data_IF_676831539225
#
_entry.id   IF_676831539225
#
_cell.length_a   1.000
_cell.length_b   1.000
_cell.length_c   1.000
_cell.angle_alpha   90.00
_cell.angle_beta   90.00
_cell.angle_gamma   90.00
#
_symmetry.space_group_name_H-M   'P 1'
#
loop_
_entity.id
_entity.type
_entity.pdbx_description
1 polymer ?
#
# COMPACT_ATOMS: atom_id res chain seq x y z
N UNK A 1 -18.67 7.70 9.34
CA UNK A 1 -17.04 8.53 9.70
C UNK A 1 -16.06 6.79 9.59
N UNK A 2 -14.89 7.24 8.78
CA UNK A 2 -14.42 6.34 8.63
C UNK A 2 -13.65 6.10 10.19
N UNK A 3 -12.97 4.76 10.72
CA UNK A 3 -12.56 4.19 11.68
C UNK A 3 -10.87 3.81 12.03
N UNK A 4 -10.69 3.82 10.41
CA UNK A 4 -8.93 3.16 10.25
C UNK A 4 -8.23 4.05 9.39
N UNK A 5 -7.45 4.60 9.42
CA UNK A 5 -6.25 4.75 8.77
C UNK A 5 -6.31 4.06 7.03
N UNK A 6 -6.24 4.53 6.09
CA UNK A 6 -5.78 3.78 5.18
C UNK A 6 -4.16 4.14 4.59
N UNK A 7 -2.73 3.20 4.73
CA UNK A 7 -1.27 2.88 4.44
C UNK A 7 -1.18 2.25 3.05
N UNK A 8 -0.37 3.28 2.63
CA UNK A 8 -0.07 2.35 1.02
C UNK A 8 1.24 2.22 1.32
N UNK A 9 1.78 1.06 1.18
CA UNK A 9 3.22 0.80 0.87
C UNK A 9 3.98 0.20 -0.27
N UNK A 10 4.86 1.59 -0.67
CA UNK A 10 5.23 1.88 -2.00
C UNK A 10 6.80 1.48 -2.12
N UNK A 11 7.26 0.93 -3.23
CA UNK A 11 8.68 0.85 -3.19
C UNK A 11 9.29 0.06 -4.19
N UNK A 12 10.83 -0.37 -4.54
CA UNK A 12 10.94 -1.28 -5.81
C UNK A 12 10.75 -2.58 -5.81
N UNK A 13 10.77 -3.43 -6.72
CA UNK A 13 11.04 -4.95 -6.23
C UNK A 13 11.59 -5.16 -5.29
N UNK A 14 11.17 -6.00 -4.17
CA UNK A 14 12.81 -6.94 -3.36
C UNK A 14 12.72 -5.75 -1.80
N UNK A 15 12.79 -4.92 -2.12
CA UNK A 15 12.43 -3.60 -0.49
C UNK A 15 12.10 -4.58 0.36
N UNK A 16 10.76 -5.66 0.66
CA UNK A 16 10.25 -5.98 1.73
C UNK A 16 9.26 -5.35 1.74
N UNK A 17 8.50 -4.91 0.80
CA UNK A 17 6.91 -4.52 0.97
C UNK A 17 5.94 -5.38 1.80
N UNK A 18 5.61 -6.78 1.37
CA UNK A 18 4.83 -7.86 1.23
C UNK A 18 5.13 -7.72 3.15
N UNK A 19 6.53 -8.18 3.23
CA UNK A 19 6.52 -8.56 4.44
C UNK A 19 6.31 -7.52 5.80
N UNK A 20 6.56 -6.04 5.50
CA UNK A 20 6.04 -5.11 6.56
C UNK A 20 4.27 -4.84 6.29
N UNK A 21 3.97 -4.94 5.11
CA UNK A 21 2.37 -5.10 4.86
C UNK A 21 2.23 -6.07 6.03
N UNK A 22 2.23 -7.65 5.74
CA UNK A 22 2.15 -8.60 6.87
C UNK A 22 2.02 -8.62 8.31
N UNK A 23 3.24 -8.22 8.46
CA UNK A 23 3.08 -8.00 9.99
C UNK A 23 2.68 -6.48 10.49
N UNK A 24 2.01 -5.40 9.87
CA UNK A 24 1.61 -4.40 10.04
C UNK A 24 0.00 -4.56 10.45
N UNK A 25 -0.50 -6.07 9.15
CA UNK A 25 -1.48 -6.22 9.43
C UNK A 25 -1.82 -6.86 10.28
N UNK A 26 -0.91 -7.53 10.93
CA UNK A 26 -1.01 -8.52 12.17
C UNK A 26 -1.15 -7.57 13.17
N UNK A 27 -0.19 -6.69 13.43
CA UNK A 27 0.01 -5.96 14.60
C UNK A 27 -1.10 -4.69 14.48
N UNK A 28 -1.21 -4.38 13.92
CA UNK A 28 -2.49 -3.04 13.49
C UNK A 28 -4.22 -3.64 13.36
N UNK A 29 -4.44 -4.50 13.31
CA UNK A 29 -5.68 -5.32 12.58
C UNK A 29 -6.23 -4.44 11.75
N UNK A 30 -5.18 -3.50 10.81
CA UNK A 30 -5.42 -3.08 9.14
C UNK A 30 -5.65 -4.43 8.40
N UNK A 31 -6.64 -4.44 7.42
CA UNK A 31 -6.53 -5.66 6.52
C UNK A 31 -5.50 -5.46 5.25
N UNK A 32 -4.38 -6.01 5.09
CA UNK A 32 -3.69 -5.60 3.93
C UNK A 32 -4.65 -6.67 2.32
N UNK A 33 -4.41 -5.31 1.76
CA UNK A 33 -4.81 -5.54 0.05
C UNK A 33 -3.53 -5.23 -0.62
N UNK A 34 -3.03 -6.77 -1.33
CA UNK A 34 -2.31 -7.17 -2.43
C UNK A 34 -2.90 -6.38 -3.76
N UNK A 35 -2.26 -5.04 -4.21
CA UNK A 35 -2.30 -4.99 -5.59
C UNK A 35 -2.53 -5.90 -6.59
N UNK A 36 -0.96 -6.76 -6.46
CA UNK A 36 -0.52 -7.55 -7.55
C UNK A 36 -1.53 -9.02 -7.55
N UNK A 37 -2.14 -8.99 -6.10
CA UNK A 37 -3.35 -10.20 -5.62
C UNK A 37 -4.37 -9.47 -6.34
N UNK A 38 -4.81 -8.84 -6.39
CA UNK A 38 -6.37 -8.36 -6.78
C UNK A 38 -6.44 -8.23 -8.38
N UNK A 39 -5.44 -7.44 -9.14
CA UNK A 39 -4.99 -7.47 -10.70
C UNK A 39 -5.13 -8.93 -11.03
N UNK A 40 -4.63 -10.04 -10.67
CA UNK A 40 -4.73 -11.41 -10.85
C UNK A 40 -6.06 -12.07 -10.63
N UNK A 41 -6.84 -11.78 -9.90
CA UNK A 41 -7.58 -13.02 -9.63
C UNK A 41 -9.08 -11.89 -10.34
N UNK A 42 -9.16 -11.02 -10.41
CA UNK A 42 -9.85 -9.84 -11.17
C UNK A 42 -9.51 -9.91 -12.83
N UNK A 43 -8.70 -10.23 -13.10
CA UNK A 43 -8.24 -10.21 -14.51
C UNK A 43 -8.11 -8.42 -15.39
N UNK A 44 -7.35 -7.92 -14.02
CA UNK A 44 -7.10 -6.50 -14.47
C UNK A 44 -6.22 -6.29 -14.89
N UNK A 45 -5.89 -6.76 -16.63
CA UNK A 45 -4.91 -6.49 -17.12
C UNK A 45 -5.23 -6.06 -18.80
N UNK A 46 -4.82 -5.30 -19.32
CA UNK A 46 -4.81 -4.62 -20.65
C UNK A 46 -4.29 -5.82 -22.06
N UNK A 47 -3.00 -5.65 -22.00
CA UNK A 47 -1.91 -6.50 -22.73
C UNK A 47 -1.25 -7.30 -22.02
N UNK A 48 -0.36 -8.40 -23.04
CA UNK A 48 0.43 -9.04 -22.10
C UNK A 48 2.09 -8.46 -23.36
N UNK A 49 3.13 -7.83 -22.31
CA UNK A 49 4.42 -7.35 -22.84
C UNK A 49 5.79 -8.76 -23.19
N UNK A 50 5.39 -8.89 -24.23
CA UNK A 50 6.20 -9.84 -24.31
C UNK A 50 8.23 -9.53 -24.68
N UNK A 51 8.30 -8.63 -24.37
CA UNK A 51 9.70 -8.07 -24.06
C UNK A 51 9.91 -8.25 -22.47
N UNK A 52 9.14 -7.71 -21.75
CA UNK A 52 9.44 -7.57 -20.41
C UNK A 52 8.96 -8.97 -19.50
N UNK A 53 8.19 -9.84 -20.44
CA UNK A 53 7.52 -10.70 -20.17
C UNK A 53 6.46 -10.92 -18.98
N UNK A 54 5.82 -9.56 -18.86
CA UNK A 54 4.70 -9.29 -17.69
C UNK A 54 3.48 -8.86 -18.37
N UNK A 55 2.32 -8.85 -17.59
CA UNK A 55 1.24 -8.19 -18.03
C UNK A 55 1.44 -6.97 -17.83
N UNK A 56 0.62 -5.70 -18.40
CA UNK A 56 0.42 -4.70 -18.15
C UNK A 56 -1.02 -4.36 -17.71
N UNK A 57 -1.15 -3.86 -16.37
CA UNK A 57 -2.31 -3.33 -15.63
C UNK A 57 -3.15 -2.70 -16.47
N UNK A 58 -4.60 -3.39 -16.19
CA UNK A 58 -5.67 -1.46 -16.59
C UNK A 58 -5.81 -1.33 -15.39
N UNK A 59 -5.08 0.21 -15.19
CA UNK A 59 -5.29 0.87 -14.17
C UNK A 59 -6.93 1.37 -13.47
N UNK A 60 -7.69 2.05 -14.44
CA UNK A 60 -9.22 1.99 -14.66
C UNK A 60 -10.02 0.07 -14.06
N UNK A 61 -9.82 -0.82 -14.86
CA UNK A 61 -10.01 -1.68 -14.11
C UNK A 61 -9.84 -2.28 -13.01
N UNK A 62 -8.39 -2.19 -12.42
CA UNK A 62 -7.68 -1.84 -10.95
C UNK A 62 -8.58 -1.40 -10.14
N UNK A 63 -8.54 0.14 -10.28
CA UNK A 63 -9.52 0.94 -9.44
C UNK A 63 -10.24 0.78 -9.25
N UNK A 64 -11.55 0.31 -10.35
CA UNK A 64 -13.23 -0.26 -9.83
C UNK A 64 -13.13 -1.68 -9.21
N UNK A 65 -11.96 -2.78 -9.20
CA UNK A 65 -11.74 -3.33 -8.40
C UNK A 65 -11.39 -3.59 -7.16
N UNK A 66 -10.83 -2.43 -6.66
CA UNK A 66 -10.19 -2.00 -5.28
C UNK A 66 -11.49 -1.34 -4.83
N UNK A 67 -12.47 -0.12 -5.53
CA UNK A 67 -13.26 0.92 -5.23
C UNK A 67 -13.97 0.18 -4.25
N UNK A 68 -14.82 -0.95 -4.06
CA UNK A 68 -15.84 -1.43 -2.46
C UNK A 68 -14.93 -1.47 -1.77
N UNK A 69 -13.81 -1.91 -1.62
CA UNK A 69 -12.67 -2.46 -1.13
C UNK A 69 -12.26 -0.97 -0.14
N UNK A 70 -12.13 0.33 -1.00
CA UNK A 70 -11.35 1.35 -0.71
C UNK A 70 -12.29 2.47 -0.16
N UNK A 71 -13.33 2.77 -1.28
CA UNK A 71 -14.14 3.37 -0.73
C UNK A 71 -15.11 3.60 0.58
N UNK A 72 -14.92 2.28 1.30
CA UNK A 72 -15.49 2.12 3.03
C UNK A 72 -14.13 3.56 3.54
N UNK A 73 -13.22 3.96 2.68
CA UNK A 73 -11.82 4.26 3.45
C UNK A 73 -10.89 5.17 2.46
N UNK A 74 -11.33 5.63 1.40
CA UNK A 74 -10.56 6.76 0.61
C UNK A 74 -9.52 5.95 -0.70
N UNK A 75 -9.05 6.55 -1.70
CA UNK A 75 -8.30 6.52 -2.92
C UNK A 75 -6.85 5.95 -2.82
N UNK A 76 -6.93 4.75 -3.91
CA UNK A 76 -5.15 4.54 -4.07
C UNK A 76 -4.80 4.90 -5.51
N UNK A 77 -3.52 5.24 -5.23
CA UNK A 77 -2.56 5.03 -7.29
C UNK A 77 -1.33 4.91 -6.34
N UNK A 78 -0.69 3.86 -7.09
CA UNK A 78 0.35 3.11 -7.00
C UNK A 78 1.05 3.97 -8.25
N UNK A 79 2.55 4.73 -7.13
CA UNK A 79 2.69 5.77 -7.47
C UNK A 79 4.45 5.30 -6.56
N UNK A 80 5.26 5.36 -7.49
CA UNK A 80 7.38 5.34 -6.73
C UNK A 80 6.94 6.33 -6.27
N UNK A 81 8.29 6.77 -4.93
CA UNK A 81 8.51 7.57 -4.31
C UNK A 81 8.52 8.98 -4.34
N UNK A 82 9.22 9.13 -6.09
CA UNK A 82 9.07 10.75 -6.33
C UNK A 82 7.75 11.08 -7.01
N UNK A 83 6.73 10.34 -7.71
CA UNK A 83 5.70 10.77 -7.81
C UNK A 83 4.95 10.23 -6.43
N UNK A 84 4.71 9.63 -5.74
CA UNK A 84 4.45 9.95 -3.80
C UNK A 84 4.49 11.63 -3.59
N UNK A 85 5.38 11.41 -3.95
CA UNK A 85 5.99 13.06 -2.96
C UNK A 85 4.68 14.45 -4.19
N UNK A 86 4.67 14.07 -5.26
CA UNK A 86 4.17 15.04 -6.34
C UNK A 86 2.97 14.45 -6.05
N UNK A 87 2.60 13.48 -5.83
CA UNK A 87 0.75 13.30 -5.51
C UNK A 87 0.11 13.26 -4.75
N UNK A 88 1.17 13.66 -3.09
CA UNK A 88 0.40 13.81 -2.02
C UNK A 88 1.24 14.91 -1.16
N UNK A 89 0.75 15.58 -0.31
CA UNK A 89 1.59 16.43 0.71
C UNK A 89 2.46 15.73 1.49
N UNK A 90 3.88 16.78 1.55
CA UNK A 90 4.69 15.82 1.59
C UNK A 90 4.84 15.33 2.98
N UNK A 91 4.09 16.27 3.61
CA UNK A 91 3.83 15.50 5.60
C UNK A 91 3.07 14.13 5.37
N UNK A 92 2.22 13.31 4.14
CA UNK A 92 1.70 12.39 4.43
C UNK A 92 2.90 11.29 3.98
N UNK A 93 3.57 11.74 3.20
CA UNK A 93 4.60 10.82 2.67
C UNK A 93 5.65 10.40 3.57
N UNK A 94 5.85 9.37 4.23
CA UNK A 94 6.91 8.79 5.37
C UNK A 94 7.72 7.60 4.04
N UNK A 95 8.93 8.12 4.52
CA UNK A 95 10.05 7.29 3.37
C UNK A 95 10.72 6.51 4.70
N UNK A 96 10.93 4.87 4.12
CA UNK A 96 10.98 4.01 5.21
C UNK A 96 12.31 3.26 4.56
N UNK A 97 13.46 3.24 5.59
CA UNK A 97 14.87 2.29 5.15
C UNK A 97 14.44 1.13 5.48
N UNK A 98 14.74 0.05 4.43
CA UNK A 98 14.62 -1.26 4.64
C UNK A 98 16.22 -1.76 4.10
N UNK A 99 17.20 -1.87 5.00
CA UNK A 99 18.22 -2.09 4.52
C UNK A 99 18.97 -3.33 5.22
N UNK A 100 18.41 -3.21 6.70
CA UNK A 100 18.75 -4.38 7.62
C UNK A 100 17.55 -5.30 8.25
N UNK A 101 17.83 -6.30 8.73
CA UNK A 101 17.32 -7.39 9.45
C UNK A 101 16.18 -6.36 10.57
N UNK A 102 16.55 -5.41 11.08
CA UNK A 102 15.79 -4.95 11.84
C UNK A 102 14.80 -3.84 11.85
N UNK A 103 14.89 -3.34 10.45
CA UNK A 103 14.59 -2.65 9.69
C UNK A 103 12.88 -2.38 9.50
N UNK A 104 12.49 -3.62 9.40
CA UNK A 104 11.60 -4.06 9.05
C UNK A 104 10.24 -3.76 10.63
N UNK A 105 10.68 -4.36 11.59
CA UNK A 105 10.52 -4.53 13.14
C UNK A 105 10.48 -2.63 13.46
N UNK A 106 11.59 -1.93 13.50
CA UNK A 106 11.94 -0.55 13.60
C UNK A 106 10.19 0.16 12.95
N UNK A 107 10.35 -0.16 11.80
CA UNK A 107 9.19 0.63 10.30
C UNK A 107 8.08 -0.16 11.12
N UNK A 108 7.56 -1.14 11.70
CA UNK A 108 6.32 -1.78 11.50
C UNK A 108 6.02 -1.22 13.15
N UNK A 109 6.83 -0.89 14.23
CA UNK A 109 6.53 -0.24 15.48
C UNK A 109 6.23 1.24 15.18
N UNK A 110 6.93 1.89 14.15
CA UNK A 110 7.02 3.06 14.05
C UNK A 110 5.30 3.61 13.53
N UNK A 111 5.01 2.53 12.47
CA UNK A 111 3.81 2.67 11.67
C UNK A 111 2.61 2.17 12.65
N UNK A 112 2.64 1.03 13.47
CA UNK A 112 1.74 0.71 14.34
C UNK A 112 1.42 1.64 15.10
N UNK A 113 2.38 2.40 16.01
CA UNK A 113 2.13 3.82 16.67
C UNK A 113 1.37 4.64 16.17
N UNK A 114 1.63 4.89 15.07
CA UNK A 114 1.10 6.46 14.52
C UNK A 114 -0.47 5.72 14.24
N UNK A 115 -0.89 4.48 13.69
CA UNK A 115 -1.93 3.97 13.96
C UNK A 115 -2.89 4.06 14.88
N UNK A 116 -2.15 3.42 16.04
CA UNK A 116 -3.27 3.74 17.48
C UNK A 116 -3.40 4.96 17.47
N UNK A 117 -2.25 6.25 17.49
CA UNK A 117 -2.59 7.79 17.70
C UNK A 117 -3.99 8.09 16.95
N UNK A 118 -3.53 7.77 15.37
CA UNK A 118 -5.05 8.18 14.68
C UNK A 118 -6.03 8.04 15.05
N UNK A 119 -6.49 6.44 15.52
CA UNK A 119 -7.48 6.24 16.09
C UNK A 119 -7.60 6.70 17.05
N UNK A 120 -6.90 7.28 18.42
CA UNK A 120 -7.41 7.42 19.51
C UNK A 120 -8.04 8.89 18.77
N UNK A 121 -6.93 9.91 17.94
CA UNK A 121 -7.63 11.30 18.04
C UNK A 121 -9.24 11.39 17.35
N UNK A 122 -9.23 9.92 16.94
CA UNK A 122 -11.16 9.95 16.26
C UNK A 122 -12.10 9.01 16.73
N UNK A 123 -11.55 9.07 18.10
CA UNK A 123 -12.47 7.52 19.06
C UNK A 123 -12.90 8.80 19.76
#
# INVERSE_FOLDING_TARGET
MRTSPNVIITGTPGVGKTVHCEQLAEETGLRHLSINHVAKERDCYETYDHELQTWVVDEDKLLDAIEDQVLQDAEIFGVLLDEAREAFDEELVVELNSERDDDVESNCARISSWVQSWKNDRA
#
